data_IF_493280961078
#
_entry.id   IF_493280961078
#
_cell.length_a   1.000
_cell.length_b   1.000
_cell.length_c   1.000
_cell.angle_alpha   90.00
_cell.angle_beta   90.00
_cell.angle_gamma   90.00
#
_symmetry.space_group_name_H-M   'P 1'
#
loop_
_entity.id
_entity.type
_entity.pdbx_description
1 polymer ?
#
# COMPACT_ATOMS: atom_id res chain seq x y z
N UNK A 1 -16.01 -33.33 -11.49
CA UNK A 1 -15.48 -32.30 -12.54
C UNK A 1 -14.59 -31.06 -12.17
N UNK A 2 -14.08 -30.79 -12.07
CA UNK A 2 -12.78 -29.54 -11.53
C UNK A 2 -13.19 -28.48 -12.35
N UNK A 3 -13.81 -27.41 -13.00
CA UNK A 3 -13.33 -26.31 -13.67
C UNK A 3 -12.08 -26.28 -13.82
N UNK A 4 -11.40 -26.19 -14.55
CA UNK A 4 -10.06 -25.81 -15.20
C UNK A 4 -10.71 -24.14 -15.43
N UNK A 5 -10.17 -23.38 -14.77
CA UNK A 5 -10.54 -21.79 -14.86
C UNK A 5 -9.25 -21.64 -15.48
N UNK A 6 -9.42 -20.91 -16.72
CA UNK A 6 -8.75 -20.63 -17.84
C UNK A 6 -7.92 -19.57 -17.35
N UNK A 7 -6.45 -18.99 -16.63
CA UNK A 7 -5.88 -18.30 -16.35
C UNK A 7 -5.05 -17.82 -17.64
N UNK A 8 -5.52 -16.40 -17.95
CA UNK A 8 -4.74 -16.11 -19.45
C UNK A 8 -3.12 -16.29 -19.52
N UNK A 9 -2.58 -16.06 -20.41
CA UNK A 9 -1.38 -16.23 -20.70
C UNK A 9 -0.16 -15.49 -19.82
N UNK A 10 -1.16 -14.52 -19.35
CA UNK A 10 -0.32 -13.19 -18.82
C UNK A 10 -0.37 -13.24 -17.38
N UNK A 11 -1.10 -14.01 -16.86
CA UNK A 11 -1.06 -14.72 -15.45
C UNK A 11 -0.17 -16.16 -15.20
N UNK A 12 -0.32 -16.91 -16.44
CA UNK A 12 1.03 -18.01 -16.43
C UNK A 12 2.12 -17.40 -16.81
N UNK A 13 2.32 -16.59 -16.99
CA UNK A 13 3.96 -16.09 -17.29
C UNK A 13 4.46 -15.10 -16.38
N UNK A 14 3.91 -14.34 -15.54
CA UNK A 14 4.03 -13.70 -14.18
C UNK A 14 4.01 -14.98 -13.17
N UNK A 15 3.07 -15.87 -13.57
CA UNK A 15 2.79 -16.81 -12.14
C UNK A 15 4.69 -17.94 -12.30
N UNK A 16 5.12 -17.61 -13.45
CA UNK A 16 6.05 -18.92 -13.62
C UNK A 16 7.24 -18.05 -13.32
N UNK A 17 7.63 -17.15 -13.73
CA UNK A 17 8.81 -15.66 -13.45
C UNK A 17 8.60 -15.56 -11.96
N UNK A 18 7.31 -15.36 -11.04
CA UNK A 18 6.93 -15.42 -9.83
C UNK A 18 7.70 -16.64 -8.93
N UNK A 19 7.57 -17.65 -9.44
CA UNK A 19 7.88 -18.97 -8.77
C UNK A 19 9.59 -19.03 -8.73
N UNK A 20 10.12 -18.62 -9.95
CA UNK A 20 11.59 -18.57 -9.79
C UNK A 20 12.42 -17.97 -8.57
N UNK A 21 12.01 -16.83 -8.45
CA UNK A 21 13.10 -16.01 -7.39
C UNK A 21 12.09 -15.51 -6.34
N UNK A 22 12.32 -15.69 -4.95
CA UNK A 22 11.83 -14.97 -3.94
C UNK A 22 11.71 -13.54 -4.19
N UNK A 23 13.18 -13.11 -4.29
CA UNK A 23 13.36 -12.03 -4.13
C UNK A 23 12.56 -10.52 -5.46
N UNK A 24 12.52 -11.69 -6.67
CA UNK A 24 11.86 -10.60 -7.91
C UNK A 24 10.08 -10.62 -7.50
N UNK A 25 10.00 -11.28 -6.76
CA UNK A 25 8.57 -11.99 -6.51
C UNK A 25 8.17 -11.01 -5.43
N UNK A 26 9.10 -10.43 -4.42
CA UNK A 26 8.27 -9.38 -3.45
C UNK A 26 8.62 -7.67 -3.99
N UNK A 27 9.94 -8.04 -5.60
CA UNK A 27 9.43 -6.36 -5.85
C UNK A 27 8.55 -6.36 -6.31
N UNK A 28 8.03 -7.53 -7.19
CA UNK A 28 6.81 -7.90 -8.25
C UNK A 28 4.86 -7.40 -7.41
N UNK A 29 5.36 -7.55 -5.95
CA UNK A 29 4.45 -7.41 -4.84
C UNK A 29 4.28 -5.63 -4.79
N UNK A 30 4.98 -5.55 -4.37
CA UNK A 30 5.34 -3.58 -4.43
C UNK A 30 5.30 -2.85 -5.56
N UNK A 31 5.60 -3.33 -6.52
CA UNK A 31 5.64 -2.88 -7.48
C UNK A 31 3.77 -2.79 -8.33
N UNK A 32 3.21 -3.95 -8.47
CA UNK A 32 1.89 -4.16 -8.42
C UNK A 32 0.91 -3.21 -7.03
N UNK A 33 1.80 -3.73 -6.68
CA UNK A 33 0.90 -1.88 -5.34
C UNK A 33 1.00 -0.41 -5.91
N UNK A 34 2.32 -0.65 -6.02
CA UNK A 34 2.35 1.18 -6.62
C UNK A 34 1.73 1.27 -7.96
N UNK A 35 1.00 0.36 -8.81
CA UNK A 35 0.87 0.49 -9.74
C UNK A 35 -1.07 0.64 -9.73
N UNK A 36 -1.32 -0.23 -8.71
CA UNK A 36 -2.59 -0.14 -8.53
C UNK A 36 -3.26 0.94 -7.83
N UNK A 37 -2.23 1.21 -7.09
CA UNK A 37 -2.06 2.98 -6.05
C UNK A 37 -2.61 3.97 -7.29
N UNK A 38 -1.54 3.95 -8.09
CA UNK A 38 -1.23 4.92 -9.09
C UNK A 38 -2.77 5.05 -10.13
N UNK A 39 -3.20 3.83 -10.57
CA UNK A 39 -4.24 3.39 -11.53
C UNK A 39 -5.68 4.05 -10.96
N UNK A 40 -5.16 3.96 -9.32
CA UNK A 40 -6.56 4.21 -8.44
C UNK A 40 -6.60 5.82 -8.87
N UNK A 41 -5.34 6.41 -8.30
CA UNK A 41 -4.99 7.89 -7.34
C UNK A 41 -5.66 8.75 -8.60
N UNK A 42 -4.72 8.36 -10.01
CA UNK A 42 -4.57 9.78 -10.54
C UNK A 42 -5.71 10.23 -11.55
N UNK A 43 -6.28 8.95 -11.75
CA UNK A 43 -8.05 8.86 -12.01
C UNK A 43 -8.50 10.09 -11.31
N UNK A 44 -8.44 9.66 -9.86
CA UNK A 44 -9.09 10.60 -9.28
C UNK A 44 -8.76 12.10 -8.90
N UNK A 45 -7.53 12.40 -9.03
CA UNK A 45 -6.88 13.54 -8.92
C UNK A 45 -7.30 13.97 -9.85
N UNK A 46 -7.31 13.87 -11.11
CA UNK A 46 -7.42 14.67 -12.39
C UNK A 46 -9.28 14.72 -12.32
N UNK A 47 -10.09 14.36 -11.88
CA UNK A 47 -11.40 14.37 -11.61
C UNK A 47 -11.77 15.32 -10.88
N UNK A 48 -11.24 15.65 -9.22
CA UNK A 48 -11.30 16.56 -8.65
C UNK A 48 -10.64 17.89 -8.70
N UNK A 49 -9.41 17.67 -9.37
CA UNK A 49 -8.75 18.70 -9.57
C UNK A 49 -10.19 19.84 -10.75
N UNK A 50 -10.61 19.38 -11.43
CA UNK A 50 -11.53 19.86 -13.15
C UNK A 50 -12.58 19.95 -12.08
N UNK A 51 -13.01 19.33 -11.28
CA UNK A 51 -14.24 19.41 -10.56
C UNK A 51 -14.20 21.03 -9.63
N UNK A 52 -12.69 21.26 -8.79
CA UNK A 52 -12.59 21.94 -7.88
C UNK A 52 -12.68 23.42 -8.99
N UNK A 53 -12.18 23.23 -10.03
CA UNK A 53 -11.54 24.68 -11.07
C UNK A 53 -13.12 24.98 -11.66
N UNK A 54 -14.49 24.32 -11.74
CA UNK A 54 -15.36 24.83 -11.74
C UNK A 54 -16.31 25.66 -11.10
N UNK A 55 -16.07 25.37 -9.54
CA UNK A 55 -16.35 25.58 -8.52
C UNK A 55 -15.74 26.96 -7.99
N UNK A 56 -14.22 27.25 -8.11
CA UNK A 56 -13.38 28.14 -7.65
C UNK A 56 -13.03 29.00 -8.77
N UNK A 57 -13.64 30.12 -8.48
CA UNK A 57 -13.00 31.56 -9.28
C UNK A 57 -12.30 32.12 -8.63
N UNK A 58 -10.86 31.71 -9.31
CA UNK A 58 -9.53 33.00 -8.99
C UNK A 58 -8.69 32.76 -7.70
N UNK A 59 -8.81 31.63 -6.82
CA UNK A 59 -8.09 31.48 -5.34
C UNK A 59 -7.52 30.23 -4.59
N UNK A 60 -8.26 29.16 -4.83
CA UNK A 60 -7.62 28.09 -3.54
C UNK A 60 -7.10 26.93 -4.40
N UNK A 61 -6.13 27.23 -5.21
CA UNK A 61 -4.50 26.44 -4.91
C UNK A 61 -3.89 25.32 -4.52
N UNK A 62 -4.52 25.38 -2.82
CA UNK A 62 -4.85 25.17 -1.56
C UNK A 62 -5.52 24.06 -1.53
N UNK A 63 -6.74 24.20 -1.70
CA UNK A 63 -7.75 22.90 -1.60
C UNK A 63 -7.55 21.38 -2.44
N UNK A 64 -7.20 21.92 -3.40
CA UNK A 64 -6.39 20.64 -4.58
C UNK A 64 -4.82 19.80 -4.36
N UNK A 65 -3.78 21.00 -3.25
CA UNK A 65 -3.41 20.28 -2.90
C UNK A 65 -3.74 19.26 -1.61
N UNK A 66 -4.24 19.83 -0.64
CA UNK A 66 -4.72 19.49 0.73
C UNK A 66 -5.46 18.12 0.45
N UNK A 67 -6.45 18.13 -1.00
CA UNK A 67 -7.50 16.54 -1.31
C UNK A 67 -6.39 15.81 -1.44
N UNK A 68 -5.41 16.17 -2.32
CA UNK A 68 -4.42 15.44 -3.23
C UNK A 68 -3.43 14.25 -1.72
N UNK A 69 -2.90 15.42 -0.59
CA UNK A 69 -2.56 14.51 0.48
C UNK A 69 -3.06 13.74 1.24
N UNK A 70 -4.45 14.28 1.69
CA UNK A 70 -5.83 12.69 1.89
C UNK A 70 -5.83 12.51 1.33
N UNK A 71 -5.84 12.09 -0.09
CA UNK A 71 -6.11 11.06 -1.04
C UNK A 71 -4.34 9.80 -1.03
N UNK A 72 -3.12 11.26 -0.78
CA UNK A 72 -1.67 10.14 -0.64
C UNK A 72 -2.21 9.16 0.78
N UNK A 73 -2.85 10.02 2.11
CA UNK A 73 -2.73 9.18 3.25
C UNK A 73 -3.47 7.97 3.15
N UNK A 74 -4.74 8.12 2.82
CA UNK A 74 -5.13 6.96 2.47
C UNK A 74 -5.17 5.53 1.81
N UNK A 75 -3.99 5.84 0.63
CA UNK A 75 -3.55 5.05 -0.39
C UNK A 75 -2.32 4.70 0.65
N UNK A 76 -1.68 5.34 0.99
CA UNK A 76 -0.06 4.64 2.06
C UNK A 76 -0.15 3.52 3.09
N UNK A 77 -1.93 3.88 3.82
CA UNK A 77 -2.62 2.66 4.46
C UNK A 77 -3.09 2.01 3.61
N UNK A 78 -2.66 1.17 2.47
CA UNK A 78 -3.15 0.44 1.68
C UNK A 78 -2.69 -0.90 2.56
N UNK A 79 -1.85 -1.20 3.21
CA UNK A 79 -1.89 -2.62 4.10
C UNK A 79 -2.17 -2.94 5.40
N UNK A 80 -3.27 -1.80 6.00
CA UNK A 80 -4.21 -1.05 6.72
C UNK A 80 -4.72 -2.57 7.62
N UNK A 81 -5.59 -3.25 6.51
CA UNK A 81 -6.33 -4.82 6.91
C UNK A 81 -5.60 -6.19 7.07
N UNK A 82 -5.19 -6.38 8.33
CA UNK A 82 -4.59 -7.64 8.72
C UNK A 82 -2.69 -7.77 7.70
N UNK A 83 -2.19 -6.36 7.23
CA UNK A 83 -0.97 -6.72 7.31
C UNK A 83 -0.78 -6.97 5.39
N UNK A 84 -1.63 -6.74 4.91
CA UNK A 84 -2.18 -7.30 3.57
C UNK A 84 -2.96 -6.19 2.53
N UNK A 85 -1.94 -5.70 1.78
CA UNK A 85 -2.67 -5.00 0.25
C UNK A 85 -2.87 -6.08 -0.35
N UNK A 86 -3.78 -5.00 -1.36
CA UNK A 86 -4.50 -5.87 -2.47
C UNK A 86 -3.51 -6.74 -3.53
N UNK A 87 -2.38 -6.30 -3.71
CA UNK A 87 -1.72 -7.03 -4.44
C UNK A 87 -0.93 -8.22 -3.52
N UNK A 88 -0.50 -8.02 -2.11
CA UNK A 88 -0.21 -9.42 -1.46
C UNK A 88 -1.23 -10.03 -0.98
N UNK A 89 -2.69 -10.01 -1.33
CA UNK A 89 -3.77 -10.98 -1.23
C UNK A 89 -3.83 -11.82 -2.46
N UNK A 90 -3.35 -10.59 -3.72
CA UNK A 90 -3.72 -12.28 -5.05
C UNK A 90 -2.25 -12.85 -4.72
N UNK A 91 -0.73 -12.14 -4.68
CA UNK A 91 0.35 -12.74 -4.57
C UNK A 91 0.55 -13.60 -2.96
N UNK A 92 -0.23 -14.31 -2.51
CA UNK A 92 -0.04 -14.96 -1.05
C UNK A 92 1.03 -14.28 -0.09
N UNK A 93 1.07 -12.86 -0.06
CA UNK A 93 2.09 -12.30 0.87
C UNK A 93 1.59 -11.62 2.37
N UNK A 94 2.08 -11.57 3.13
CA UNK A 94 1.56 -11.11 4.42
C UNK A 94 3.00 -10.53 4.88
N UNK A 95 2.42 -9.19 5.59
CA UNK A 95 3.12 -8.48 6.52
C UNK A 95 2.98 -9.31 7.83
N UNK A 96 4.18 -9.47 8.89
CA UNK A 96 3.79 -9.62 10.34
C UNK A 96 5.13 -9.15 11.08
N UNK A 97 4.66 -8.75 12.28
CA UNK A 97 5.76 -8.27 13.26
C UNK A 97 6.80 -9.39 13.09
N UNK A 98 8.17 -8.83 13.73
CA UNK A 98 9.35 -9.68 14.11
C UNK A 98 9.24 -10.00 15.32
N UNK A 99 8.64 -9.15 16.26
CA UNK A 99 8.46 -10.02 17.52
C UNK A 99 7.50 -10.84 18.35
N UNK A 100 6.19 -10.39 17.44
CA UNK A 100 4.90 -11.29 18.20
C UNK A 100 5.13 -12.11 16.99
N UNK A 101 5.55 -12.75 15.89
CA UNK A 101 5.13 -13.41 14.34
C UNK A 101 3.71 -13.28 14.45
N UNK A 102 2.60 -12.07 14.79
CA UNK A 102 1.50 -11.85 13.72
C UNK A 102 1.34 -10.93 13.38
N UNK A 103 0.05 -11.20 12.27
CA UNK A 103 -0.15 -9.95 12.04
C UNK A 103 0.37 -8.56 11.96
N UNK A 104 1.14 -7.75 11.04
CA UNK A 104 1.32 -6.20 11.66
C UNK A 104 0.19 -5.68 12.05
N UNK A 105 0.76 -4.96 12.58
CA UNK A 105 -0.17 -3.70 13.64
C UNK A 105 -0.37 -2.58 12.41
N UNK A 106 -2.11 -2.34 12.44
CA UNK A 106 -2.23 -0.95 11.25
C UNK A 106 -1.19 0.54 11.88
N UNK A 107 -0.68 0.11 13.08
CA UNK A 107 0.16 1.58 12.81
C UNK A 107 1.80 0.72 12.54
N UNK A 108 2.43 -0.39 12.37
CA UNK A 108 3.40 -0.81 12.07
C UNK A 108 3.54 -0.71 10.60
N UNK A 109 1.86 -1.01 9.78
CA UNK A 109 1.80 -0.71 8.60
C UNK A 109 1.78 0.84 8.09
N UNK A 110 1.34 1.73 8.88
CA UNK A 110 1.60 3.09 8.27
C UNK A 110 3.00 3.34 8.68
N UNK A 111 3.91 3.68 9.67
CA UNK A 111 4.86 3.32 9.38
C UNK A 111 5.91 3.22 8.54
N UNK A 112 6.05 1.47 8.31
CA UNK A 112 6.24 0.66 7.31
C UNK A 112 5.92 1.76 5.87
N UNK A 113 4.93 2.37 5.21
CA UNK A 113 4.51 2.90 4.10
C UNK A 113 4.74 4.55 4.08
N UNK A 114 5.53 5.13 4.75
CA UNK A 114 5.83 6.38 4.88
C UNK A 114 6.86 6.68 3.82
N UNK A 115 8.08 5.83 4.09
CA UNK A 115 9.05 5.62 3.32
C UNK A 115 8.95 5.59 2.05
N UNK A 116 7.59 5.03 1.20
CA UNK A 116 7.61 5.53 -0.08
C UNK A 116 7.70 6.32 -0.96
N UNK A 117 7.93 7.55 0.02
CA UNK A 117 8.57 9.07 -0.51
C UNK A 117 9.73 8.45 -1.53
N UNK A 118 10.90 7.87 -0.47
CA UNK A 118 12.15 7.07 -1.19
C UNK A 118 11.72 6.19 -1.85
N UNK A 119 11.00 5.51 -2.61
CA UNK A 119 10.48 4.57 -3.38
C UNK A 119 11.68 4.08 -4.64
N UNK A 120 12.31 4.84 -4.79
CA UNK A 120 13.43 3.76 -5.60
C UNK A 120 14.60 3.66 -4.87
N UNK A 121 15.00 3.92 -4.08
CA UNK A 121 15.87 3.67 -2.83
C UNK A 121 15.44 2.26 -2.26
N UNK A 122 14.17 2.26 -1.48
CA UNK A 122 13.10 0.80 -1.23
C UNK A 122 13.45 -0.01 -1.87
N UNK A 123 13.19 0.06 -3.68
CA UNK A 123 13.59 -1.01 -4.52
C UNK A 123 14.83 -1.22 -4.91
N UNK A 124 15.80 -0.68 -4.46
CA UNK A 124 17.39 -1.11 -4.36
C UNK A 124 17.45 -1.49 -3.25
N UNK A 125 17.37 -1.24 -2.07
CA UNK A 125 17.58 -1.82 -0.78
C UNK A 125 16.15 -3.61 -0.97
N UNK A 126 15.51 -3.01 -0.77
CA UNK A 126 14.93 -4.48 -1.71
C UNK A 126 15.33 -5.60 -2.65
N UNK A 127 16.30 -5.08 -3.34
CA UNK A 127 17.30 -6.35 -4.44
C UNK A 127 18.19 -6.52 -3.45
N UNK A 128 18.66 -5.44 -2.87
CA UNK A 128 20.08 -6.65 -1.95
C UNK A 128 19.64 -6.77 -0.81
N UNK A 129 18.54 -5.84 0.34
CA UNK A 129 17.71 -7.48 1.32
C UNK A 129 16.72 -7.62 0.99
N UNK A 130 16.15 -8.47 0.76
CA UNK A 130 15.20 -9.20 0.02
C UNK A 130 14.04 -9.65 1.42
N UNK A 131 14.59 -9.72 2.52
CA UNK A 131 13.72 -9.76 3.90
C UNK A 131 13.53 -8.83 4.34
N UNK A 132 14.24 -7.48 3.81
CA UNK A 132 13.41 -6.29 4.79
C UNK A 132 13.95 -5.12 3.95
N UNK A 133 12.58 -4.34 3.75
CA UNK A 133 13.37 -2.71 2.80
C UNK A 133 13.03 -1.77 4.04
N UNK A 134 13.78 -0.30 3.85
CA UNK A 134 13.86 0.63 4.85
C UNK A 134 12.52 0.71 5.96
N UNK A 135 11.39 0.78 5.12
CA UNK A 135 10.45 0.46 6.04
C UNK A 135 9.91 -0.69 7.29
N UNK A 136 10.21 -1.56 6.76
CA UNK A 136 10.63 -2.79 7.59
C UNK A 136 11.24 -2.58 8.81
N UNK A 137 12.58 -1.85 8.65
CA UNK A 137 13.34 -1.87 9.41
C UNK A 137 12.73 -1.00 10.48
N UNK A 138 12.31 0.29 9.91
CA UNK A 138 11.65 1.61 11.47
C UNK A 138 10.38 0.95 11.96
N UNK A 139 9.93 -0.16 11.32
CA UNK A 139 8.19 -0.53 11.29
C UNK A 139 8.60 -2.06 12.74
N UNK A 140 9.58 -2.94 12.06
CA UNK A 140 10.46 -3.94 12.98
C UNK A 140 9.19 -5.12 12.21
N UNK A 141 8.99 -5.32 10.87
CA UNK A 141 7.92 -6.06 10.44
C UNK A 141 9.28 -6.74 9.32
N UNK A 142 8.23 -7.81 8.70
CA UNK A 142 8.65 -8.59 7.35
C UNK A 142 7.50 -9.15 6.70
N UNK A 143 7.99 -9.32 5.45
CA UNK A 143 7.23 -10.20 4.38
C UNK A 143 7.41 -11.18 4.46
N UNK A 144 6.28 -12.00 4.87
CA UNK A 144 6.03 -13.95 4.87
C UNK A 144 5.34 -14.10 3.79
N UNK A 145 5.48 -15.43 3.34
CA UNK A 145 3.99 -15.89 2.46
C UNK A 145 3.32 -16.36 3.13
N UNK A 146 1.82 -16.15 2.47
CA UNK A 146 0.46 -16.27 3.30
C UNK A 146 -0.25 -17.10 2.02
N UNK A 147 -1.21 -17.22 2.60
CA UNK A 147 -2.50 -17.98 1.90
C UNK A 147 -3.06 -17.19 0.52
N UNK A 148 -2.97 -16.88 -0.81
CA UNK A 148 -3.88 -16.14 -1.62
C UNK A 148 -5.09 -16.47 -1.07
N UNK A 149 -5.72 -14.90 -1.13
CA UNK A 149 -6.96 -14.49 -0.96
C UNK A 149 -7.51 -13.55 -1.99
N UNK A 150 -8.85 -13.90 -1.94
CA UNK A 150 -10.04 -13.44 -2.80
C UNK A 150 -9.98 -11.80 -2.24
N UNK A 151 -9.79 -10.72 -3.34
CA UNK A 151 -9.99 -9.48 -2.68
C UNK A 151 -11.17 -9.25 -2.50
N UNK A 152 -12.46 -9.86 -2.59
CA UNK A 152 -13.33 -10.24 -1.84
C UNK A 152 -13.70 -9.78 -0.38
N UNK A 153 -12.79 -10.63 0.12
CA UNK A 153 -12.65 -10.59 1.39
C UNK A 153 -11.70 -9.53 2.21
N UNK A 154 -10.92 -8.50 1.59
CA UNK A 154 -10.79 -7.13 1.96
C UNK A 154 -12.01 -6.48 2.45
N UNK A 155 -13.31 -6.42 2.01
CA UNK A 155 -14.90 -6.13 2.41
C UNK A 155 -14.96 -6.34 3.91
N UNK A 156 -14.66 -7.81 3.75
CA UNK A 156 -14.93 -7.99 5.37
C UNK A 156 -14.10 -8.06 6.04
N UNK A 157 -12.82 -8.00 6.21
CA UNK A 157 -12.15 -7.37 6.97
C UNK A 157 -12.15 -5.88 7.26
N UNK A 158 -12.56 -5.29 6.29
CA UNK A 158 -12.95 -3.66 6.73
C UNK A 158 -14.25 -3.38 7.40
N UNK A 159 -14.94 -4.29 7.30
CA UNK A 159 -16.66 -4.33 7.80
C UNK A 159 -16.07 -4.72 9.58
N UNK A 160 -14.98 -5.15 9.64
CA UNK A 160 -14.97 -6.51 10.97
C UNK A 160 -13.84 -5.22 12.00
N UNK A 161 -13.36 -4.48 11.39
CA UNK A 161 -12.46 -3.27 11.82
C UNK A 161 -12.95 -2.71 12.91
N UNK A 162 -12.29 -3.11 13.92
CA UNK A 162 -12.12 -1.88 15.40
C UNK A 162 -11.12 -1.04 16.13
N UNK A 163 -12.24 0.19 15.94
CA UNK A 163 -11.22 1.72 16.40
C UNK A 163 -10.60 1.10 17.35
N UNK A 164 -9.26 1.32 16.90
CA UNK A 164 -8.04 1.50 18.14
C UNK A 164 -7.29 2.71 18.32
N UNK A 165 -6.95 2.86 20.11
CA UNK A 165 -6.30 4.07 20.02
C UNK A 165 -4.67 4.02 19.03
N UNK A 166 -4.78 3.13 18.87
CA UNK A 166 -3.81 3.13 17.39
C UNK A 166 -3.71 3.78 15.87
N UNK A 167 -5.42 4.29 16.26
CA UNK A 167 -5.95 5.41 15.16
C UNK A 167 -5.25 6.70 14.85
N UNK A 168 -5.67 7.36 16.00
CA UNK A 168 -5.30 8.75 16.81
C UNK A 168 -4.01 8.42 16.49
N UNK A 169 -3.12 7.96 16.69
CA UNK A 169 -1.63 8.05 16.42
C UNK A 169 -1.10 7.94 14.80
N UNK A 170 -2.07 7.27 14.31
CA UNK A 170 -1.87 6.92 12.47
C UNK A 170 -2.32 8.24 12.28
N UNK A 171 -3.33 9.13 12.74
CA UNK A 171 -3.95 10.41 12.15
C UNK A 171 -3.18 11.34 12.56
N UNK A 172 -2.57 11.90 14.07
CA UNK A 172 -1.74 12.09 14.40
C UNK A 172 -0.55 12.54 13.30
N UNK A 173 0.17 11.55 13.56
CA UNK A 173 1.67 11.17 12.61
C UNK A 173 1.43 11.54 11.16
N UNK A 174 0.17 10.77 10.97
CA UNK A 174 0.12 11.28 8.93
C UNK A 174 -0.22 12.82 8.78
N UNK A 175 -1.22 13.50 9.51
CA UNK A 175 -1.08 14.80 9.59
C UNK A 175 -0.09 15.88 9.68
N UNK A 176 1.02 15.49 10.42
CA UNK A 176 2.00 16.11 10.37
C UNK A 176 2.86 16.16 9.33
N UNK A 177 3.03 14.33 9.03
CA UNK A 177 4.29 13.96 7.77
C UNK A 177 3.64 14.38 6.59
N UNK A 178 2.03 14.70 6.11
CA UNK A 178 1.84 15.27 4.78
C UNK A 178 1.57 16.28 5.24
N UNK A 179 1.37 17.12 5.80
CA UNK A 179 1.22 18.75 6.38
C UNK A 179 3.05 19.02 6.13
N UNK A 180 3.42 18.52 6.51
CA UNK A 180 5.41 18.72 6.07
C UNK A 180 5.44 18.74 4.80
N UNK A 181 5.04 17.62 4.34
CA UNK A 181 5.27 17.46 2.43
C UNK A 181 4.68 18.46 1.83
N UNK A 182 3.47 18.65 1.88
CA UNK A 182 2.49 19.85 1.46
C UNK A 182 3.09 21.01 1.49
N UNK A 183 4.40 20.91 2.26
CA UNK A 183 5.03 22.43 2.90
C UNK A 183 6.46 22.71 1.61
N UNK A 184 6.97 21.25 1.60
CA UNK A 184 8.27 21.30 1.06
C UNK A 184 7.64 21.09 -0.53
N UNK A 185 7.07 20.31 -1.16
CA UNK A 185 6.36 20.05 -2.38
C UNK A 185 5.83 21.27 -3.44
#
# INVERSE_FOLDING_TARGET
MDKVEHKGLLYEEISKFSYSNPRVRRILSMLLDHFIICLSIVPLVIIISEVVSQFEHDSNKLIGNDLFFILMFICTNKDFLKGKSPAKRIMGYQIIDIKTNKPASEFQCFVRNLTIIGWPIEVIVGLINPQRRLGDFLANTKVITSDKEKLKSMWNDLKNIKMKINFIGILMLGGLFFYGLNKLL
#
